data_IF_704458648905
#
_entry.id   IF_704458648905
#
_cell.length_a   1.000
_cell.length_b   1.000
_cell.length_c   1.000
_cell.angle_alpha   90.00
_cell.angle_beta   90.00
_cell.angle_gamma   90.00
#
_symmetry.space_group_name_H-M   'P 1'
#
loop_
_entity.id
_entity.type
_entity.pdbx_description
1 polymer ?
#
# COMPACT_ATOMS: atom_id res chain seq x y z
N UNK A 1 -0.63 -27.84 5.95
CA UNK A 1 -1.06 -26.55 5.74
C UNK A 1 0.11 -26.16 5.19
N UNK A 2 0.29 -25.31 3.80
CA UNK A 2 1.63 -24.47 3.77
C UNK A 2 1.76 -23.54 4.71
N UNK A 3 3.08 -23.57 5.10
CA UNK A 3 3.21 -22.30 6.17
C UNK A 3 3.91 -20.82 5.87
N UNK A 4 2.85 -19.85 6.55
CA UNK A 4 2.69 -18.90 6.26
C UNK A 4 4.01 -17.90 6.26
N UNK A 5 4.13 -17.17 5.25
CA UNK A 5 5.55 -16.41 5.03
C UNK A 5 5.51 -14.82 4.59
N UNK A 6 6.27 -14.36 5.11
CA UNK A 6 6.09 -12.58 4.79
C UNK A 6 6.72 -12.50 3.46
N UNK A 7 6.20 -11.52 2.09
CA UNK A 7 6.84 -10.82 1.18
C UNK A 7 6.98 -9.58 1.08
N UNK A 8 8.28 -9.61 1.36
CA UNK A 8 9.01 -7.50 0.97
C UNK A 8 9.15 -7.08 -0.26
N UNK A 9 8.86 -5.87 -0.30
CA UNK A 9 9.13 -5.15 -1.60
C UNK A 9 10.06 -4.65 -1.02
N UNK A 10 11.35 -4.51 -1.80
CA UNK A 10 12.65 -3.40 -1.87
C UNK A 10 12.79 -2.39 -2.72
N UNK A 11 12.26 -1.64 -2.51
CA UNK A 11 12.85 -0.42 -3.71
C UNK A 11 13.74 0.01 -5.02
N UNK A 12 14.85 -0.76 -3.48
CA UNK A 12 16.44 -0.53 -4.21
C UNK A 12 16.88 0.44 -4.80
N UNK A 13 16.43 1.63 -4.30
CA UNK A 13 16.96 2.96 -4.34
C UNK A 13 18.47 3.31 -3.31
N UNK A 14 18.93 2.49 -3.04
CA UNK A 14 20.01 2.44 -2.12
C UNK A 14 21.17 1.58 -2.77
N UNK A 15 20.60 1.07 -3.62
CA UNK A 15 21.76 -0.40 -4.29
C UNK A 15 22.35 0.28 -5.64
N UNK A 16 23.59 1.36 -5.24
CA UNK A 16 25.03 1.06 -6.05
C UNK A 16 24.70 2.70 -7.25
N UNK A 17 26.14 3.07 -7.07
CA UNK A 17 26.41 4.50 -7.46
C UNK A 17 26.14 4.64 -9.30
N UNK A 18 25.09 3.89 -9.72
CA UNK A 18 24.64 3.74 -11.20
C UNK A 18 23.58 3.70 -11.57
N UNK A 19 23.72 4.68 -12.77
CA UNK A 19 21.63 5.15 -12.92
C UNK A 19 20.78 4.70 -14.30
N UNK A 20 21.29 3.13 -13.41
CA UNK A 20 20.32 1.52 -13.53
C UNK A 20 19.13 2.05 -12.97
N UNK A 21 18.07 2.35 -13.55
CA UNK A 21 16.45 1.41 -13.86
C UNK A 21 16.58 0.30 -13.40
N UNK A 22 15.88 -0.68 -12.38
CA UNK A 22 15.75 -1.81 -11.78
C UNK A 22 16.84 -2.55 -10.84
N UNK A 23 16.90 -1.93 -9.78
CA UNK A 23 17.33 -2.73 -8.85
C UNK A 23 16.71 -3.42 -7.46
N UNK A 24 14.88 -3.02 -8.03
CA UNK A 24 13.79 -3.46 -6.73
C UNK A 24 14.13 -5.12 -6.53
N UNK A 25 13.55 -5.02 -5.90
CA UNK A 25 13.32 -6.77 -5.05
C UNK A 25 12.07 -7.18 -4.91
N UNK A 26 11.17 -8.02 -4.28
CA UNK A 26 10.68 -9.07 -4.08
C UNK A 26 11.68 -10.03 -3.24
N UNK A 27 11.50 -10.13 -1.97
CA UNK A 27 11.68 -10.74 -0.86
C UNK A 27 10.90 -11.46 -0.28
N UNK A 28 11.46 -12.97 0.06
CA UNK A 28 10.67 -13.94 1.04
C UNK A 28 10.76 -14.29 2.48
N UNK A 29 10.36 -15.04 3.24
CA UNK A 29 10.91 -14.88 4.48
C UNK A 29 9.97 -16.09 5.40
N UNK A 30 10.56 -16.74 6.24
CA UNK A 30 9.18 -16.89 7.43
C UNK A 30 8.87 -15.66 8.41
N UNK A 31 7.34 -15.99 8.96
CA UNK A 31 7.30 -14.86 9.99
C UNK A 31 8.37 -14.44 10.98
N UNK A 32 9.08 -15.32 11.47
CA UNK A 32 10.66 -14.82 12.21
C UNK A 32 11.90 -14.15 11.81
N UNK A 33 12.05 -14.24 10.22
CA UNK A 33 12.62 -13.43 9.48
C UNK A 33 13.66 -14.45 9.01
N UNK A 34 13.45 -15.23 9.66
CA UNK A 34 14.16 -17.03 8.69
C UNK A 34 14.19 -17.68 7.40
N UNK A 35 14.94 -18.22 6.77
CA UNK A 35 14.69 -18.16 5.58
C UNK A 35 14.98 -17.20 4.40
N UNK A 36 15.24 -16.12 4.93
CA UNK A 36 15.13 -15.37 3.74
C UNK A 36 15.95 -15.30 2.70
N UNK A 37 14.93 -15.08 1.31
CA UNK A 37 15.65 -15.36 -0.16
C UNK A 37 14.63 -14.29 -1.02
N UNK A 38 15.41 -14.14 -2.22
CA UNK A 38 15.08 -13.53 -3.31
C UNK A 38 13.81 -14.12 -3.91
N UNK A 39 12.95 -13.96 -4.37
CA UNK A 39 11.78 -14.16 -5.10
C UNK A 39 12.06 -13.33 -7.34
N UNK A 40 11.97 -12.31 -6.60
CA UNK A 40 12.22 -11.73 -7.96
C UNK A 40 13.10 -10.54 -7.93
N UNK A 41 14.29 -10.32 -8.75
CA UNK A 41 15.36 -9.35 -8.86
C UNK A 41 14.78 -8.32 -9.77
N UNK A 42 15.97 -7.36 -10.06
CA UNK A 42 15.69 -6.61 -11.31
C UNK A 42 14.56 -5.80 -11.79
N UNK A 43 13.79 -5.84 -10.37
CA UNK A 43 12.53 -5.27 -11.01
C UNK A 43 12.39 -3.72 -10.90
N UNK A 44 11.85 -2.80 -11.95
CA UNK A 44 11.40 -1.09 -11.68
C UNK A 44 11.19 -0.45 -10.77
N UNK A 45 11.68 0.23 -9.76
CA UNK A 45 10.59 1.04 -8.88
C UNK A 45 9.65 0.84 -8.06
N UNK A 46 9.54 -0.52 -7.69
CA UNK A 46 8.64 -0.99 -7.11
C UNK A 46 8.24 -0.43 -5.65
N UNK A 47 6.57 -0.28 -5.88
CA UNK A 47 5.91 0.27 -4.37
C UNK A 47 4.98 -0.50 -3.91
N UNK A 48 3.94 -0.94 -4.08
CA UNK A 48 3.07 -1.69 -3.77
C UNK A 48 3.25 -3.35 -3.95
N UNK A 49 2.77 -3.84 -2.69
CA UNK A 49 2.72 -5.53 -3.24
C UNK A 49 1.74 -5.93 -2.74
N UNK A 50 1.08 -7.31 -3.65
CA UNK A 50 -0.53 -7.98 -2.76
C UNK A 50 0.19 -9.26 -3.48
N UNK A 51 -0.48 -10.66 -2.67
CA UNK A 51 -0.07 -12.12 -2.74
C UNK A 51 -1.65 -12.53 -2.98
N UNK A 52 -1.80 -13.33 -3.63
CA UNK A 52 -2.68 -14.13 -4.14
C UNK A 52 -2.26 -15.78 -3.89
N UNK A 53 -2.76 -16.14 -2.18
CA UNK A 53 -2.22 -17.83 -2.30
C UNK A 53 -3.29 -18.86 -3.05
N UNK A 54 -4.51 -18.15 -3.26
CA UNK A 54 -5.55 -18.76 -3.73
C UNK A 54 -4.98 -19.62 -5.81
N UNK A 55 -4.90 -18.13 -6.29
CA UNK A 55 -4.19 -18.41 -7.80
C UNK A 55 -3.15 -18.13 -7.91
N UNK A 56 -1.95 -18.10 -7.08
CA UNK A 56 -0.95 -18.06 -6.98
C UNK A 56 0.10 -17.18 -7.20
N UNK A 57 -0.36 -16.37 -7.20
CA UNK A 57 0.45 -14.75 -7.79
C UNK A 57 0.71 -13.76 -6.99
N UNK A 58 1.83 -12.97 -6.92
CA UNK A 58 2.49 -12.18 -6.67
C UNK A 58 1.90 -10.99 -7.64
N UNK A 59 1.57 -9.55 -7.30
CA UNK A 59 1.66 -8.94 -7.43
C UNK A 59 2.47 -7.35 -6.74
N UNK A 60 2.72 -6.45 -8.19
CA UNK A 60 3.32 -5.41 -7.79
C UNK A 60 3.07 -4.15 -8.51
N UNK A 61 3.70 -2.89 -7.91
CA UNK A 61 3.27 -1.99 -8.90
C UNK A 61 4.59 -1.06 -8.89
N UNK A 62 4.31 -0.55 -10.34
CA UNK A 62 5.93 -0.40 -10.76
C UNK A 62 5.60 1.34 -10.99
N UNK A 63 5.87 1.95 -10.35
CA UNK A 63 5.83 3.36 -10.60
C UNK A 63 6.21 4.41 -11.80
N UNK A 64 7.15 3.44 -12.86
CA UNK A 64 7.42 4.22 -14.22
C UNK A 64 9.07 4.53 -13.96
N UNK A 65 9.02 5.68 -15.29
CA UNK A 65 10.48 6.54 -14.79
C UNK A 65 10.67 7.75 -14.17
N UNK A 66 11.83 8.00 -13.37
CA UNK A 66 12.06 9.12 -12.78
C UNK A 66 12.48 10.18 -13.83
N UNK A 67 12.14 11.50 -13.61
CA UNK A 67 11.45 11.71 -12.66
C UNK A 67 10.05 11.49 -13.31
N UNK A 68 9.26 11.10 -12.44
CA UNK A 68 7.72 10.62 -12.38
C UNK A 68 6.42 11.63 -13.00
N UNK A 69 6.78 11.85 -14.06
CA UNK A 69 6.27 12.92 -14.64
C UNK A 69 5.46 12.56 -16.16
N UNK A 70 5.69 11.42 -16.67
CA UNK A 70 5.16 10.49 -17.65
C UNK A 70 3.82 9.05 -16.79
N UNK A 71 3.11 9.48 -17.79
CA UNK A 71 1.93 8.20 -17.53
C UNK A 71 2.28 7.01 -17.94
N UNK A 72 3.75 6.39 -17.37
CA UNK A 72 4.47 5.35 -17.70
C UNK A 72 3.84 4.11 -16.81
N UNK A 73 3.44 4.77 -15.86
CA UNK A 73 3.46 3.16 -14.30
C UNK A 73 2.61 1.77 -14.97
N UNK A 74 2.99 0.75 -14.07
CA UNK A 74 2.19 -0.53 -14.52
C UNK A 74 2.18 -1.34 -13.60
N UNK A 75 1.34 -2.39 -13.81
CA UNK A 75 1.23 -3.32 -12.63
C UNK A 75 1.60 -4.84 -12.86
N UNK A 76 2.39 -5.38 -12.25
CA UNK A 76 2.92 -6.68 -12.85
C UNK A 76 2.52 -7.81 -11.81
N UNK A 77 2.64 -9.12 -12.44
CA UNK A 77 2.66 -10.19 -11.58
C UNK A 77 3.37 -11.47 -11.80
N UNK A 78 3.63 -12.02 -10.73
CA UNK A 78 4.69 -13.54 -11.32
C UNK A 78 3.96 -14.37 -10.46
N UNK A 79 4.78 -15.32 -10.91
CA UNK A 79 3.86 -16.76 -10.21
C UNK A 79 4.31 -16.82 -8.73
N UNK A 80 3.65 -17.64 -7.82
CA UNK A 80 4.15 -16.95 -6.33
C UNK A 80 5.14 -18.42 -6.09
N UNK A 81 5.46 -19.46 -6.75
CA UNK A 81 6.44 -20.64 -6.13
C UNK A 81 7.46 -20.42 -6.31
N UNK A 82 7.90 -19.42 -7.47
CA UNK A 82 9.48 -19.15 -7.91
C UNK A 82 9.50 -17.69 -8.41
N UNK A 83 8.62 -16.92 -8.46
CA UNK A 83 8.57 -15.59 -9.04
C UNK A 83 8.91 -15.59 -10.76
N UNK A 84 8.65 -16.87 -11.47
CA UNK A 84 8.98 -17.08 -12.97
C UNK A 84 7.67 -16.46 -13.19
N UNK A 85 7.28 -16.22 -14.73
CA UNK A 85 6.73 -15.55 -15.82
C UNK A 85 6.02 -13.92 -15.49
N UNK A 86 6.92 -13.75 -14.94
CA UNK A 86 6.57 -11.73 -14.90
C UNK A 86 6.28 -11.57 -16.55
N UNK A 87 4.82 -10.94 -15.76
CA UNK A 87 3.75 -10.08 -16.82
C UNK A 87 3.18 -9.15 -16.55
N UNK A 88 3.50 -7.97 -17.28
CA UNK A 88 2.85 -6.94 -17.11
C UNK A 88 1.18 -6.98 -17.66
N UNK A 89 0.36 -6.64 -16.13
CA UNK A 89 -1.37 -6.46 -16.37
C UNK A 89 -2.18 -5.47 -16.54
N UNK A 90 -1.19 -4.82 -15.72
CA UNK A 90 -1.89 -3.40 -16.65
C UNK A 90 -1.04 -2.69 -17.05
N UNK A 91 -1.26 -2.12 -17.93
CA UNK A 91 -0.31 -1.74 -19.50
C UNK A 91 0.05 -0.34 -19.09
N UNK A 92 1.68 0.55 -19.33
CA UNK A 92 1.87 1.85 -19.10
C UNK A 92 0.95 2.58 -19.89
N UNK A 93 0.47 4.03 -19.29
CA UNK A 93 -0.50 4.52 -20.02
C UNK A 93 -2.24 4.44 -19.72
N UNK A 94 -2.21 3.25 -18.61
CA UNK A 94 -3.36 2.96 -18.14
C UNK A 94 -3.22 3.75 -16.80
N UNK A 95 -2.18 3.51 -16.34
CA UNK A 95 -1.66 4.05 -14.52
C UNK A 95 -1.05 5.02 -14.81
N UNK A 96 -0.79 6.39 -13.82
CA UNK A 96 0.05 7.35 -14.00
C UNK A 96 1.37 6.43 -13.05
N UNK A 97 1.63 6.81 -12.18
CA UNK A 97 2.22 6.14 -11.10
C UNK A 97 1.59 5.26 -10.10
N UNK A 98 1.51 4.12 -10.23
CA UNK A 98 0.22 3.52 -9.49
C UNK A 98 1.26 3.51 -7.24
N UNK A 99 0.63 2.86 -6.36
CA UNK A 99 1.34 3.23 -5.40
C UNK A 99 0.54 2.00 -4.35
N UNK A 100 0.46 1.60 -3.14
CA UNK A 100 -0.33 0.72 -2.66
C UNK A 100 -0.95 -0.04 -3.06
N UNK A 101 -1.07 -1.56 -3.58
CA UNK A 101 -2.14 -2.06 -4.24
C UNK A 101 -2.37 -3.19 -3.06
N UNK A 102 -3.45 -3.70 -3.16
CA UNK A 102 -4.49 -4.77 -2.22
C UNK A 102 -5.39 -6.00 -3.37
N UNK A 103 -4.94 -7.39 -2.51
CA UNK A 103 -6.04 -8.13 -3.09
C UNK A 103 -7.72 -8.16 -2.61
N UNK A 104 -8.63 -7.82 -3.27
CA UNK A 104 -9.89 -7.72 -2.53
C UNK A 104 -10.22 -8.95 -2.80
N UNK A 105 -9.73 -9.99 -1.67
CA UNK A 105 -10.06 -11.83 -1.41
C UNK A 105 -11.40 -12.10 -2.41
N UNK A 106 -12.87 -11.62 -1.37
CA UNK A 106 -13.86 -11.76 -2.20
C UNK A 106 -14.20 -11.62 -3.36
N UNK A 107 -14.38 -10.46 -4.00
CA UNK A 107 -14.47 -10.49 -5.29
C UNK A 107 -13.17 -10.93 -6.68
N UNK A 108 -11.99 -11.14 -5.88
CA UNK A 108 -11.08 -10.88 -6.98
C UNK A 108 -10.40 -10.67 -7.63
N UNK A 109 -10.17 -9.61 -7.25
CA UNK A 109 -9.75 -7.97 -7.77
C UNK A 109 -8.81 -6.99 -7.22
N UNK A 110 -7.99 -6.65 -7.64
CA UNK A 110 -6.93 -5.58 -7.39
C UNK A 110 -7.60 -4.37 -7.58
N UNK A 111 -7.06 -3.59 -6.03
CA UNK A 111 -7.34 -2.26 -5.78
C UNK A 111 -6.03 -1.52 -5.95
N UNK A 112 -6.16 -0.19 -6.32
CA UNK A 112 -4.72 0.35 -5.92
C UNK A 112 -5.17 1.55 -6.36
N UNK A 113 -4.03 2.51 -5.18
CA UNK A 113 -4.02 4.30 -5.70
C UNK A 113 -2.92 4.53 -6.60
N UNK A 114 -3.10 5.78 -7.53
CA UNK A 114 -2.47 6.55 -8.50
C UNK A 114 -2.08 7.69 -8.05
N UNK A 115 -0.78 7.82 -7.49
CA UNK A 115 -0.67 8.70 -7.08
C UNK A 115 -0.83 10.22 -7.74
N UNK A 116 0.37 10.18 -8.99
CA UNK A 116 0.42 11.79 -9.76
C UNK A 116 -0.94 11.33 -10.71
N UNK A 117 -1.56 9.99 -11.01
CA UNK A 117 -3.01 10.10 -11.47
C UNK A 117 -4.41 10.79 -10.97
N UNK A 118 -3.91 10.69 -9.37
CA UNK A 118 -4.88 11.12 -8.75
C UNK A 118 -6.37 10.63 -8.08
N UNK A 119 -5.92 8.68 -8.33
CA UNK A 119 -7.02 8.00 -8.76
C UNK A 119 -6.89 7.28 -7.72
N UNK A 120 -8.38 6.21 -7.28
CA UNK A 120 -8.59 5.33 -6.47
C UNK A 120 -8.98 4.38 -8.00
N UNK A 121 -8.24 2.91 -8.19
CA UNK A 121 -8.81 2.25 -9.26
C UNK A 121 -8.96 0.49 -9.11
N UNK A 122 -9.53 0.24 -9.83
CA UNK A 122 -9.49 -1.41 -9.76
C UNK A 122 -9.25 -2.13 -10.92
N UNK A 123 -8.96 -3.37 -11.08
CA UNK A 123 -9.35 -5.05 -12.21
C UNK A 123 -9.34 -5.78 -11.46
N UNK A 124 -9.99 -6.59 -12.69
CA UNK A 124 -9.47 -8.23 -12.55
C UNK A 124 -7.93 -8.34 -12.39
N UNK A 125 -7.79 -9.91 -11.74
CA UNK A 125 -6.67 -10.01 -11.46
C UNK A 125 -5.77 -10.40 -12.96
N UNK A 126 -6.04 -10.43 -14.24
CA UNK A 126 -5.29 -10.31 -15.62
C UNK A 126 -5.49 -8.90 -16.24
N UNK A 127 -5.75 -8.25 -15.14
CA UNK A 127 -6.11 -7.16 -15.19
C UNK A 127 -6.70 -6.18 -16.43
N UNK A 128 -7.94 -7.00 -16.59
CA UNK A 128 -8.84 -6.62 -17.27
C UNK A 128 -10.30 -5.54 -16.59
N UNK A 129 -10.64 -5.02 -17.19
CA UNK A 129 -12.05 -4.40 -16.18
C UNK A 129 -11.41 -3.13 -15.54
N UNK A 130 -10.30 -2.60 -16.38
CA UNK A 130 -9.75 -1.02 -15.49
C UNK A 130 -10.58 -0.24 -15.13
N UNK A 131 -10.95 0.20 -14.32
CA UNK A 131 -12.27 1.25 -13.58
C UNK A 131 -11.57 2.30 -12.67
N UNK A 132 -11.89 3.26 -12.96
CA UNK A 132 -11.74 4.40 -12.13
C UNK A 132 -12.56 4.70 -10.87
N UNK A 133 -12.53 4.64 -9.61
CA UNK A 133 -13.23 4.52 -8.63
C UNK A 133 -13.44 5.89 -7.89
N UNK A 134 -12.33 6.66 -8.17
CA UNK A 134 -12.13 8.05 -7.45
C UNK A 134 -11.49 8.64 -8.49
N UNK A 135 -11.26 10.17 -8.69
CA UNK A 135 -10.64 11.28 -9.07
C UNK A 135 -10.35 12.55 -8.80
N UNK A 136 -9.13 12.88 -8.18
CA UNK A 136 -9.08 14.16 -7.09
C UNK A 136 -8.96 15.39 -7.94
N UNK A 137 -8.32 15.26 -9.38
CA UNK A 137 -8.08 16.17 -10.17
C UNK A 137 -7.27 16.43 -11.11
N UNK A 138 -7.20 16.51 -12.29
CA UNK A 138 -6.70 16.28 -14.29
C UNK A 138 -5.93 17.17 -14.31
N UNK A 139 -4.64 16.99 -14.99
CA UNK A 139 -3.58 17.92 -15.88
C UNK A 139 -3.04 17.90 -14.61
N UNK A 140 -1.44 18.60 -15.17
CA UNK A 140 -0.80 18.88 -14.76
C UNK A 140 -0.50 19.90 -13.20
N UNK A 141 -1.35 20.97 -13.53
CA UNK A 141 -1.24 21.70 -12.36
C UNK A 141 -1.87 21.01 -11.09
N UNK A 142 -2.96 20.51 -11.12
CA UNK A 142 -3.70 19.58 -10.01
C UNK A 142 -2.23 18.58 -9.60
N UNK A 143 -1.72 17.88 -10.56
CA UNK A 143 -0.60 16.59 -10.13
C UNK A 143 0.38 17.18 -9.66
N UNK A 144 0.54 18.74 -9.15
CA UNK A 144 1.54 18.91 -8.15
C UNK A 144 1.16 19.20 -6.94
N UNK A 145 -0.59 19.19 -6.47
CA UNK A 145 -0.80 19.71 -5.37
C UNK A 145 -0.92 18.29 -4.41
N UNK A 146 0.01 18.02 -3.78
CA UNK A 146 -0.10 16.61 -2.84
C UNK A 146 -0.71 16.57 -2.01
N UNK A 147 -1.92 17.42 -1.71
CA UNK A 147 -3.37 17.11 -1.09
C UNK A 147 -4.06 15.96 -1.78
N UNK A 148 -3.75 15.83 -3.20
CA UNK A 148 -5.11 15.35 -4.14
C UNK A 148 -4.21 13.81 -4.79
N UNK A 149 -2.66 13.40 -3.70
CA UNK A 149 -2.03 12.73 -3.99
C UNK A 149 -3.06 11.30 -3.38
N UNK A 150 -3.40 10.22 -4.49
CA UNK A 150 -3.77 9.10 -3.67
C UNK A 150 -2.78 7.94 -3.21
N UNK A 151 -2.43 7.19 -2.63
CA UNK A 151 -1.22 6.66 -2.03
C UNK A 151 -1.46 5.22 -1.12
N UNK A 152 -1.96 4.93 -0.17
CA UNK A 152 -2.44 3.82 0.62
C UNK A 152 -3.95 3.32 0.54
N UNK A 153 -4.34 2.17 0.84
CA UNK A 153 -5.72 1.64 0.32
C UNK A 153 -6.13 0.35 1.25
N UNK A 154 -7.03 0.21 1.49
CA UNK A 154 -7.78 -1.02 2.04
C UNK A 154 -9.23 -0.84 2.09
N UNK A 155 -9.45 -2.09 1.99
CA UNK A 155 -11.30 -2.56 1.51
C UNK A 155 -11.79 -3.13 2.24
N UNK A 156 -12.87 -2.87 2.47
CA UNK A 156 -13.67 -3.81 3.38
C UNK A 156 -15.03 -3.99 2.38
N UNK A 157 -15.12 -5.62 2.01
CA UNK A 157 -15.85 -5.94 1.36
C UNK A 157 -17.17 -6.09 1.29
N UNK A 158 -16.96 -6.80 2.81
CA UNK A 158 -18.76 -7.48 3.49
C UNK A 158 -19.08 -5.88 3.62
N UNK A 159 -18.53 -4.87 4.14
CA UNK A 159 -19.53 -3.50 3.77
C UNK A 159 -19.58 -2.64 3.23
N UNK A 160 -19.19 -3.02 2.23
CA UNK A 160 -19.15 -2.23 1.05
C UNK A 160 -18.10 -0.90 0.63
N UNK A 161 -16.94 -0.78 1.42
CA UNK A 161 -16.13 0.20 2.28
C UNK A 161 -15.06 0.42 0.94
N UNK A 162 -14.09 0.83 0.92
CA UNK A 162 -12.81 1.43 0.46
C UNK A 162 -12.57 2.44 1.67
N UNK A 163 -11.29 2.56 2.20
CA UNK A 163 -10.35 3.31 2.70
C UNK A 163 -9.12 4.06 1.70
N UNK A 164 -8.50 5.01 1.44
CA UNK A 164 -7.76 5.22 0.81
C UNK A 164 -6.75 6.72 1.71
N UNK A 165 -5.31 7.10 1.29
CA UNK A 165 -4.90 7.92 2.00
C UNK A 165 -4.90 9.23 0.67
N UNK A 166 -5.24 10.37 1.42
CA UNK A 166 -4.98 11.62 0.14
C UNK A 166 -3.55 12.00 1.31
N UNK A 167 -1.84 11.83 0.80
CA UNK A 167 -0.91 11.68 1.33
C UNK A 167 -0.76 13.05 1.75
N UNK A 168 -0.51 14.26 1.30
CA UNK A 168 -0.64 15.70 1.60
C UNK A 168 0.82 16.00 0.88
N UNK A 169 1.30 17.35 1.51
CA UNK A 169 2.90 17.71 1.08
C UNK A 169 3.87 16.85 2.38
N UNK A 170 4.97 16.42 1.75
CA UNK A 170 5.93 16.18 3.01
C UNK A 170 6.35 16.72 4.23
N UNK A 171 5.81 16.09 5.35
CA UNK A 171 6.25 16.29 6.62
C UNK A 171 5.00 17.78 6.59
N UNK A 172 4.03 17.68 6.11
CA UNK A 172 3.89 18.89 6.20
C UNK A 172 2.33 19.15 7.08
N UNK A 173 1.81 17.84 7.65
CA UNK A 173 0.30 18.21 8.33
C UNK A 173 -0.74 18.45 7.54
N UNK A 174 -0.88 18.00 6.02
CA UNK A 174 -2.11 17.88 5.81
C UNK A 174 -2.53 16.36 5.11
N UNK A 175 -2.06 15.36 5.31
CA UNK A 175 -2.48 14.42 4.92
C UNK A 175 -4.22 14.07 5.55
N UNK A 176 -4.66 13.17 4.50
CA UNK A 176 -6.15 12.91 5.64
C UNK A 176 -6.04 11.18 5.24
N UNK A 177 -6.92 10.36 5.50
CA UNK A 177 -7.26 9.39 5.24
C UNK A 177 -8.95 9.59 4.71
N UNK A 178 -9.61 9.09 3.80
CA UNK A 178 -10.67 9.22 2.87
C UNK A 178 -11.37 7.90 3.07
N UNK A 179 -12.77 7.85 3.08
CA UNK A 179 -13.74 7.12 2.60
C UNK A 179 -14.69 7.04 2.15
N UNK A 180 -15.02 5.98 1.39
CA UNK A 180 -16.08 6.11 0.57
C UNK A 180 -16.35 4.79 0.24
N UNK A 181 -18.20 4.31 -0.55
CA UNK A 181 -18.39 3.34 -0.97
C UNK A 181 -17.48 2.58 -1.84
N UNK A 182 -17.38 1.20 -2.18
CA UNK A 182 -16.82 0.41 -3.28
C UNK A 182 -17.40 1.02 -4.48
N UNK A 183 -18.98 0.37 -4.55
CA UNK A 183 -19.66 1.00 -5.75
C UNK A 183 -19.87 2.60 -6.07
N UNK A 184 -19.72 3.55 -7.37
CA UNK A 184 -19.77 4.63 -7.31
C UNK A 184 -21.69 4.72 -7.45
N UNK A 185 -21.82 5.90 -6.38
CA UNK A 185 -23.60 5.91 -6.42
C UNK A 185 -24.45 6.05 -7.89
N UNK A 186 -25.47 5.57 -8.03
CA UNK A 186 -26.11 5.28 -9.51
C UNK A 186 -26.07 6.99 -10.07
N UNK A 187 -25.53 7.57 -11.42
CA UNK A 187 -26.03 8.00 -12.20
C UNK A 187 -24.77 9.61 -11.80
N UNK A 188 -23.81 9.03 -10.80
CA UNK A 188 -22.49 9.93 -10.45
C UNK A 188 -21.10 8.70 -11.61
N UNK A 189 -20.38 9.60 -11.28
CA UNK A 189 -18.88 9.43 -11.86
C UNK A 189 -17.57 9.62 -10.72
N UNK A 190 -16.94 9.15 -11.22
CA UNK A 190 -15.18 8.96 -10.25
C UNK A 190 -15.30 10.33 -9.80
N UNK A 191 -15.53 11.39 -10.54
CA UNK A 191 -15.06 13.01 -10.15
C UNK A 191 -16.53 13.58 -9.39
N UNK A 192 -17.64 13.02 -9.62
CA UNK A 192 -18.19 13.71 -9.42
C UNK A 192 -19.42 13.00 -8.17
N UNK A 193 -18.78 12.11 -7.80
CA UNK A 193 -19.43 10.91 -6.54
C UNK A 193 -19.56 11.78 -5.05
N UNK A 194 -20.56 11.69 -4.43
CA UNK A 194 -20.81 12.49 -3.36
C UNK A 194 -20.77 11.70 -2.01
N UNK A 195 -20.67 10.63 -1.99
CA UNK A 195 -20.54 9.82 -0.70
C UNK A 195 -18.98 9.41 -0.59
N UNK A 196 -18.21 10.64 -0.57
CA UNK A 196 -16.68 10.52 -0.31
C UNK A 196 -16.75 11.36 0.89
N UNK A 197 -16.32 11.28 1.84
CA UNK A 197 -16.22 11.73 3.14
C UNK A 197 -14.75 11.55 3.93
N UNK A 198 -13.98 12.84 4.41
CA UNK A 198 -13.05 12.84 5.32
C UNK A 198 -12.82 12.30 6.63
N UNK A 199 -12.59 11.18 6.90
CA UNK A 199 -12.61 10.06 7.68
C UNK A 199 -11.30 10.87 9.30
N UNK A 200 -10.18 11.13 8.78
CA UNK A 200 -8.73 11.61 9.02
C UNK A 200 -8.58 12.75 8.78
N UNK A 201 -7.86 13.82 9.22
CA UNK A 201 -7.64 15.13 8.85
C UNK A 201 -6.07 15.68 9.61
N UNK A 202 -5.49 16.44 9.15
CA UNK A 202 -4.20 17.09 9.83
C UNK A 202 -2.98 16.21 10.41
N UNK A 203 -2.78 14.79 9.19
CA UNK A 203 -2.09 13.48 9.21
C UNK A 203 -0.99 14.05 8.99
N UNK A 204 0.17 13.71 9.26
CA UNK A 204 1.43 14.37 9.22
C UNK A 204 1.94 13.90 7.45
N UNK A 205 1.82 12.57 7.28
CA UNK A 205 1.69 12.31 6.08
C UNK A 205 1.70 10.39 6.24
N UNK A 206 0.36 10.44 5.98
CA UNK A 206 -0.01 8.85 5.81
C UNK A 206 0.50 7.91 4.35
N UNK A 207 1.05 6.85 4.42
CA UNK A 207 0.99 5.88 3.10
C UNK A 207 0.12 5.13 2.95
N UNK A 208 0.53 3.68 3.94
CA UNK A 208 0.09 2.82 3.72
C UNK A 208 -1.51 2.18 4.54
N UNK A 209 -2.23 1.39 4.31
CA UNK A 209 -3.44 1.13 5.21
C UNK A 209 -3.65 -0.33 4.52
N UNK A 210 -4.42 -0.56 5.81
CA UNK A 210 -4.68 -1.97 6.05
C UNK A 210 -6.19 -2.17 6.52
N UNK A 211 -7.06 -3.08 6.67
CA UNK A 211 -8.46 -3.49 7.10
C UNK A 211 -8.23 -4.46 7.66
N UNK A 212 -8.48 -4.71 9.05
CA UNK A 212 -9.11 -6.23 9.60
C UNK A 212 -10.44 -6.40 10.06
N UNK A 213 -11.16 -7.18 9.24
CA UNK A 213 -12.31 -7.36 9.28
C UNK A 213 -12.50 -7.72 10.84
N UNK A 214 -11.50 -8.67 10.98
CA UNK A 214 -11.65 -9.49 13.11
C UNK A 214 -12.02 -8.51 13.98
N UNK A 215 -10.72 -7.22 13.35
CA UNK A 215 -10.65 -6.52 14.79
C UNK A 215 -11.64 -5.42 14.15
N UNK A 216 -12.26 -4.86 13.20
CA UNK A 216 -13.16 -4.43 12.85
C UNK A 216 -12.44 -2.89 12.90
N UNK A 217 -10.90 -2.95 12.71
CA UNK A 217 -10.41 -2.19 12.60
C UNK A 217 -9.54 -1.08 11.44
N UNK A 218 -9.00 -0.29 11.05
CA UNK A 218 -8.36 0.30 9.98
C UNK A 218 -6.51 0.30 10.81
N UNK A 219 -5.71 -0.13 10.09
CA UNK A 219 -4.32 0.20 10.29
C UNK A 219 -3.70 1.25 9.57
N UNK A 220 -2.89 2.37 10.25
CA UNK A 220 -1.73 2.78 8.91
C UNK A 220 -0.87 3.06 9.24
N UNK A 221 -0.01 3.81 8.24
CA UNK A 221 1.64 4.07 8.70
C UNK A 221 1.80 5.36 8.64
N UNK A 222 1.90 6.22 9.08
CA UNK A 222 2.84 7.84 9.06
C UNK A 222 3.48 8.32 8.97
N UNK A 223 4.30 8.91 7.86
CA UNK A 223 5.65 9.03 7.75
C UNK A 223 5.68 10.78 8.40
N UNK A 224 7.38 11.40 8.30
CA UNK A 224 7.75 12.51 8.68
C UNK A 224 7.84 12.60 10.26
N UNK A 225 8.28 14.27 10.83
CA UNK A 225 9.32 14.03 11.80
C UNK A 225 8.18 13.84 13.22
N UNK A 226 8.71 12.79 14.23
CA UNK A 226 8.52 12.96 15.80
C UNK A 226 8.59 14.19 16.22
N UNK A 227 6.67 14.62 17.03
CA UNK A 227 6.40 13.27 18.14
C UNK A 227 5.23 13.04 17.00
N UNK A 228 4.76 13.68 15.88
CA UNK A 228 3.51 13.28 14.95
C UNK A 228 3.79 12.34 13.77
N UNK A 229 4.98 11.98 13.32
CA UNK A 229 5.20 11.37 12.03
C UNK A 229 5.95 10.25 12.45
N UNK A 230 6.37 9.03 11.65
CA UNK A 230 6.73 7.50 11.93
C UNK A 230 6.39 7.15 12.76
N UNK A 231 4.97 7.11 12.57
CA UNK A 231 3.94 6.21 13.44
C UNK A 231 3.39 5.15 13.09
N UNK A 232 3.14 3.76 13.88
CA UNK A 232 2.17 2.70 13.51
C UNK A 232 0.23 3.49 13.50
N UNK A 233 -0.49 3.09 13.85
CA UNK A 233 -1.85 3.83 14.19
C UNK A 233 -2.78 2.57 13.80
N UNK A 234 -3.83 3.09 14.64
CA UNK A 234 -5.18 2.23 14.56
C UNK A 234 -6.64 3.06 14.63
N UNK A 235 -7.31 2.55 14.20
CA UNK A 235 -8.68 3.64 14.44
C UNK A 235 -10.05 2.48 14.62
N UNK A 236 -10.87 2.42 15.75
CA UNK A 236 -11.92 1.60 15.58
C UNK A 236 -13.17 2.35 15.50
N UNK A 237 -14.28 2.30 14.77
CA UNK A 237 -15.56 2.77 15.75
C UNK A 237 -16.39 2.49 16.70
N UNK A 238 -16.48 3.34 17.69
CA UNK A 238 -17.07 2.96 19.05
C UNK A 238 -17.99 4.00 19.30
N UNK A 239 -19.23 3.73 20.04
CA UNK A 239 -20.03 4.66 20.11
C UNK A 239 -20.42 5.86 18.82
N UNK A 240 -20.64 5.34 17.89
CA UNK A 240 -21.04 6.17 16.86
C UNK A 240 -20.13 6.96 15.96
N UNK A 241 -18.64 6.73 16.65
CA UNK A 241 -17.23 7.55 16.19
C UNK A 241 -15.97 7.01 16.11
N UNK A 242 -14.94 7.41 15.18
CA UNK A 242 -13.91 7.10 14.98
C UNK A 242 -13.00 7.28 16.15
N UNK A 243 -12.29 6.16 16.93
CA UNK A 243 -11.35 6.48 18.08
C UNK A 243 -10.11 6.25 17.70
N UNK A 244 -8.99 6.83 17.40
CA UNK A 244 -7.30 6.75 17.12
C UNK A 244 -6.69 6.30 18.37
N UNK A 245 -6.09 5.64 17.90
CA UNK A 245 -4.73 5.34 18.62
C UNK A 245 -3.42 4.86 17.94
N UNK A 246 -2.06 5.35 18.90
CA UNK A 246 -1.29 5.32 18.31
C UNK A 246 -0.71 3.86 19.16
N UNK A 247 -0.13 3.03 17.97
CA UNK A 247 0.58 1.78 18.33
C UNK A 247 2.02 1.80 18.89
N UNK A 248 2.77 2.72 17.65
CA UNK A 248 4.35 2.56 17.24
C UNK A 248 4.46 3.89 17.13
N UNK A 249 5.90 4.19 17.11
CA UNK A 249 6.68 5.25 17.27
C UNK A 249 8.11 4.86 16.80
N UNK A 250 9.03 5.73 16.28
CA UNK A 250 10.26 5.66 15.56
C UNK A 250 10.52 4.68 14.81
N UNK A 251 9.76 4.75 13.75
CA UNK A 251 9.79 4.13 12.56
C UNK A 251 11.01 4.95 11.63
N UNK A 252 11.39 4.54 10.75
CA UNK A 252 12.15 5.49 9.43
C UNK A 252 11.80 5.57 8.30
N UNK A 253 10.69 6.25 8.37
CA UNK A 253 9.96 6.69 6.99
C UNK A 253 9.09 5.33 6.55
N UNK A 254 8.08 4.92 7.28
CA UNK A 254 7.25 3.88 7.47
C UNK A 254 6.20 4.00 6.10
N UNK A 255 6.23 2.76 5.76
CA UNK A 255 5.24 2.72 4.06
C UNK A 255 4.41 1.64 4.58
N UNK A 256 4.75 0.47 4.25
CA UNK A 256 3.98 -1.29 3.97
C UNK A 256 3.26 -1.40 5.34
N UNK A 257 2.48 -1.85 5.39
CA UNK A 257 1.28 -2.24 6.42
C UNK A 257 0.85 -3.53 5.76
N UNK A 258 0.53 -4.31 6.82
CA UNK A 258 -0.27 -5.84 6.79
C UNK A 258 -0.50 -6.46 8.12
N UNK A 259 -1.65 -6.89 7.99
CA UNK A 259 -2.40 -7.60 9.24
C UNK A 259 -2.57 -8.90 8.96
N UNK A 260 -2.10 -10.28 9.82
CA UNK A 260 -1.97 -11.22 10.08
C UNK A 260 -3.19 -11.45 11.11
N UNK A 261 -4.48 -11.42 10.31
CA UNK A 261 -5.72 -11.66 11.03
C UNK A 261 -5.79 -13.35 11.69
N UNK A 262 -4.84 -13.94 11.95
CA UNK A 262 -4.72 -15.38 12.30
C UNK A 262 -4.07 -15.25 13.47
N UNK A 263 -2.85 -14.56 13.68
CA UNK A 263 -1.94 -14.25 14.96
C UNK A 263 -2.14 -12.91 15.47
N UNK A 264 -3.43 -12.05 14.82
CA UNK A 264 -3.37 -11.04 15.54
C UNK A 264 -2.59 -10.11 15.53
N UNK A 265 -1.34 -10.10 14.18
CA UNK A 265 -0.64 -9.16 14.89
C UNK A 265 -0.04 -8.62 13.34
N UNK A 266 0.99 -7.53 13.28
CA UNK A 266 0.58 -6.13 12.64
C UNK A 266 2.30 -6.44 11.93
N UNK A 267 2.46 -6.53 10.69
CA UNK A 267 3.89 -6.64 9.86
C UNK A 267 4.12 -4.72 9.38
N UNK A 268 5.08 -4.42 9.69
CA UNK A 268 5.23 -2.85 9.14
C UNK A 268 6.90 -3.18 8.14
N UNK A 269 6.98 -2.52 7.05
CA UNK A 269 7.85 -1.82 6.53
C UNK A 269 8.48 -0.42 6.36
N UNK A 270 9.56 -0.06 6.70
CA UNK A 270 10.02 1.28 6.41
C UNK A 270 11.54 1.41 5.61
N UNK A 271 11.59 2.64 5.26
CA UNK A 271 12.71 2.82 3.98
C UNK A 271 14.26 2.71 5.02
N UNK A 272 14.02 2.64 6.02
CA UNK A 272 15.54 2.48 7.23
C UNK A 272 15.88 0.63 7.13
N UNK A 273 15.07 0.05 6.13
CA UNK A 273 15.33 -1.15 6.06
C UNK A 273 14.61 -2.43 6.96
N UNK A 274 13.51 -1.88 8.17
CA UNK A 274 13.46 -2.49 8.94
C UNK A 274 11.91 -2.93 8.46
N UNK A 275 11.79 -4.50 9.19
CA UNK A 275 10.81 -5.17 9.13
C UNK A 275 10.22 -5.66 10.85
N UNK A 276 8.94 -4.53 11.24
CA UNK A 276 8.91 -4.57 12.22
C UNK A 276 7.49 -5.78 13.14
N UNK A 277 7.13 -6.27 13.62
CA UNK A 277 5.99 -7.14 13.96
C UNK A 277 5.50 -6.50 15.23
N UNK A 278 3.90 -6.09 15.21
CA UNK A 278 3.18 -5.18 16.30
C UNK A 278 2.43 -6.36 16.53
N UNK A 279 1.99 -6.48 18.21
CA UNK A 279 1.19 -7.40 18.74
C UNK A 279 0.05 -6.47 18.71
N UNK A 280 -1.24 -6.87 18.50
CA UNK A 280 -2.26 -5.82 19.20
C UNK A 280 -2.89 -6.25 20.32
N UNK A 281 -2.10 -6.75 20.80
CA UNK A 281 -1.83 -6.81 22.30
C UNK A 281 -1.48 -5.78 23.49
N UNK A 282 -0.74 -4.79 22.71
CA UNK A 282 0.26 -3.76 23.04
C UNK A 282 1.53 -4.31 23.39
N UNK A 283 2.08 -5.57 23.52
CA UNK A 283 3.24 -5.73 23.79
C UNK A 283 4.65 -4.90 22.82
N UNK A 284 5.25 -4.46 23.80
CA UNK A 284 6.74 -4.27 22.45
C UNK A 284 6.92 -4.98 20.66
N UNK A 285 7.39 -3.87 20.39
CA UNK A 285 7.00 -4.51 18.91
C UNK A 285 8.57 -5.25 18.68
N UNK A 286 8.58 -6.05 18.22
CA UNK A 286 9.50 -7.18 17.89
C UNK A 286 10.66 -6.71 16.50
N UNK A 287 11.54 -6.90 16.15
CA UNK A 287 12.42 -6.86 15.24
C UNK A 287 12.39 -7.72 14.20
N UNK A 288 11.78 -7.87 12.99
CA UNK A 288 12.24 -9.48 12.38
C UNK A 288 13.08 -9.33 11.22
N UNK A 289 13.30 -8.37 10.92
CA UNK A 289 14.43 -8.05 9.75
C UNK A 289 14.66 -6.73 10.09
N UNK A 290 16.63 -6.81 9.56
CA UNK A 290 16.75 -4.89 9.43
C UNK A 290 17.44 -5.37 8.22
N UNK A 291 18.76 -3.99 7.72
CA UNK A 291 19.85 -3.69 6.61
C UNK A 291 19.23 -4.36 5.56
N UNK A 292 17.74 -4.23 4.91
CA UNK A 292 17.33 -5.01 3.56
C UNK A 292 17.59 -3.95 2.96
N UNK A 293 17.37 -2.78 2.58
CA UNK A 293 17.63 -2.13 1.86
C UNK A 293 16.32 -0.69 2.42
N UNK A 294 15.12 -0.75 0.95
CA UNK A 294 14.63 0.59 0.84
C UNK A 294 13.04 -0.01 0.93
N UNK A 295 12.33 -0.27 2.11
CA UNK A 295 11.00 -1.35 1.76
C UNK A 295 10.44 -0.33 1.64
N UNK A 296 9.15 -0.65 0.70
CA UNK A 296 8.01 -0.23 0.43
C UNK A 296 7.04 -0.67 0.69
N UNK A 297 7.10 -2.51 0.73
CA UNK A 297 6.15 -3.09 0.94
C UNK A 297 6.34 -4.62 1.40
N UNK A 298 5.01 -4.71 2.92
CA UNK A 298 5.17 -6.39 3.56
C UNK A 298 3.52 -6.67 2.92
N UNK A 299 3.85 -8.14 2.99
CA UNK A 299 2.67 -8.73 2.58
C UNK A 299 2.75 -10.15 3.65
N UNK A 300 1.64 -10.48 4.53
CA UNK A 300 1.62 -11.99 4.81
C UNK A 300 1.02 -13.30 4.34
N UNK A 301 1.66 -13.34 4.05
CA UNK A 301 0.70 -14.96 2.69
C UNK A 301 1.91 -15.86 2.18
#
# INVERSE_FOLDING_TARGET
>A
MKSRKLFILDLGLSAHESTTQNTGRILSCNLDGSNLGVVVDGINLPDGLAVDREGGHIYWTDMGRLPLKENDGSVLRCNLSDGSEVTTIIPPGATFTPKQIILASLSRKLYWCDREGMRVMRANLDGSAIEVLYQAGEGDMDRLDATRWCVGIAVDEIAGHIFFTHKGPSKGGRGRIIHMGIEIPKGQTASTRRDIRTLFENLPEPIDLVWDAHAQALFWTDRGDPPLGNTVNMATHQDGHWVRKVLGRKLHEAIGIDVDEVDGSLYVADLGGRVLRYCLDGSAPKLILHDMGDLTGVVVA
#
